data_IF_816024508421
#
_entry.id   IF_816024508421
#
_cell.length_a   1.000
_cell.length_b   1.000
_cell.length_c   1.000
_cell.angle_alpha   90.00
_cell.angle_beta   90.00
_cell.angle_gamma   90.00
#
_symmetry.space_group_name_H-M   'P 1'
#
loop_
_entity.id
_entity.type
_entity.pdbx_description
1 polymer ?
#
# COMPACT_ATOMS: atom_id res chain seq x y z
N UNK A 1 11.72 -12.51 -12.12
CA UNK A 1 11.44 -12.07 -13.67
C UNK A 1 12.35 -11.60 -13.71
N UNK A 2 13.58 -10.69 -14.59
CA UNK A 2 14.43 -10.46 -14.54
C UNK A 2 13.86 -8.72 -14.75
N UNK A 3 14.52 -7.56 -14.76
CA UNK A 3 14.43 -6.04 -14.59
C UNK A 3 15.36 -6.12 -15.86
N UNK A 4 14.87 -5.56 -17.27
CA UNK A 4 15.87 -5.24 -18.52
C UNK A 4 15.59 -3.76 -18.26
N UNK A 5 16.63 -2.82 -18.14
CA UNK A 5 16.98 -2.10 -18.00
C UNK A 5 17.62 -1.36 -19.18
N UNK A 6 17.45 -0.73 -20.27
CA UNK A 6 18.08 -0.27 -21.85
C UNK A 6 19.12 0.87 -21.67
N UNK A 7 18.69 1.79 -20.89
CA UNK A 7 19.21 3.12 -20.32
C UNK A 7 20.79 2.60 -19.58
N UNK A 8 21.88 3.13 -19.52
CA UNK A 8 23.19 2.53 -18.87
C UNK A 8 22.83 3.35 -17.54
N UNK A 9 22.56 4.68 -17.82
CA UNK A 9 23.03 5.39 -16.39
C UNK A 9 21.61 5.00 -15.34
N UNK A 10 20.50 4.27 -16.23
CA UNK A 10 20.06 3.87 -15.13
C UNK A 10 19.97 2.66 -14.38
N UNK A 11 21.09 1.64 -15.45
CA UNK A 11 21.41 0.15 -14.68
C UNK A 11 22.17 0.47 -13.73
N UNK A 12 23.07 1.55 -13.87
CA UNK A 12 23.73 2.06 -13.18
C UNK A 12 23.80 2.82 -11.50
N UNK A 13 22.38 3.37 -11.55
CA UNK A 13 21.81 3.68 -10.55
C UNK A 13 20.98 2.76 -9.69
N UNK A 14 20.19 1.32 -10.57
CA UNK A 14 19.90 0.64 -9.88
C UNK A 14 21.14 -0.57 -9.20
N UNK A 15 22.12 -0.88 -9.96
CA UNK A 15 23.54 -1.44 -9.16
C UNK A 15 23.88 -0.53 -8.22
N UNK A 16 23.64 0.55 -8.24
CA UNK A 16 24.40 1.72 -7.25
C UNK A 16 23.33 1.48 -6.04
N UNK A 17 21.90 1.32 -6.15
CA UNK A 17 20.79 1.33 -4.93
C UNK A 17 21.02 -0.31 -4.36
N UNK A 18 21.77 -1.19 -5.00
CA UNK A 18 21.32 -2.41 -4.95
C UNK A 18 22.20 -2.81 -3.74
N UNK A 19 23.76 -2.09 -3.98
CA UNK A 19 24.49 -1.86 -3.28
C UNK A 19 23.95 -1.24 -1.55
N UNK A 20 23.69 -0.58 -1.73
CA UNK A 20 23.60 0.92 -0.80
C UNK A 20 22.47 0.32 0.02
N UNK A 21 21.35 -0.56 -0.57
CA UNK A 21 20.25 -1.03 0.25
C UNK A 21 20.55 -2.83 0.58
N UNK A 22 21.66 -3.48 0.17
CA UNK A 22 21.89 -4.75 0.27
C UNK A 22 21.11 -5.61 -0.01
N UNK A 23 20.56 -4.87 -1.39
CA UNK A 23 19.55 -5.96 -1.78
C UNK A 23 19.67 -7.26 -2.42
N UNK A 24 18.96 -8.42 -2.90
CA UNK A 24 19.71 -9.28 -3.31
C UNK A 24 19.61 -9.52 -4.48
N UNK A 25 19.03 -8.68 -5.29
CA UNK A 25 18.79 -8.72 -6.98
C UNK A 25 18.60 -6.93 -7.26
N UNK A 26 18.99 -6.35 -8.15
CA UNK A 26 18.64 -5.14 -9.02
C UNK A 26 16.96 -4.80 -9.09
N UNK A 27 16.26 -5.95 -9.45
CA UNK A 27 14.98 -5.52 -9.51
C UNK A 27 14.14 -5.66 -7.77
N UNK A 28 14.68 -6.15 -6.73
CA UNK A 28 14.17 -6.12 -5.30
C UNK A 28 14.78 -4.55 -5.08
N UNK A 29 16.34 -4.19 -5.45
CA UNK A 29 15.98 -2.67 -5.11
C UNK A 29 15.59 -1.52 -5.69
N UNK A 30 15.46 -1.88 -6.89
CA UNK A 30 14.44 -1.08 -7.81
C UNK A 30 12.87 -0.79 -6.86
N UNK A 31 12.19 -2.13 -6.81
CA UNK A 31 10.26 -2.25 -6.72
C UNK A 31 10.90 -1.68 -5.09
N UNK A 32 11.81 -2.01 -4.24
CA UNK A 32 11.79 -1.08 -2.75
C UNK A 32 11.58 0.34 -3.05
N UNK A 33 12.59 1.18 -4.06
CA UNK A 33 12.72 2.34 -4.69
C UNK A 33 11.68 2.73 -4.84
N UNK A 34 10.54 2.47 -5.48
CA UNK A 34 9.93 2.31 -6.13
C UNK A 34 8.32 2.55 -5.30
N UNK A 35 8.54 1.34 -4.24
CA UNK A 35 7.33 1.38 -2.92
C UNK A 35 7.63 2.60 -2.00
N UNK A 36 8.77 3.23 -1.77
CA UNK A 36 9.11 4.16 -1.18
C UNK A 36 8.55 5.67 -1.75
N UNK A 37 9.14 5.90 -3.16
CA UNK A 37 8.76 6.91 -3.99
C UNK A 37 7.29 7.22 -3.75
N UNK A 38 6.42 5.94 -4.66
CA UNK A 38 4.83 5.81 -4.28
C UNK A 38 4.34 6.35 -2.65
N UNK A 39 5.21 5.85 -1.89
CA UNK A 39 4.84 6.25 0.03
C UNK A 39 5.27 7.31 0.08
N UNK A 40 6.13 8.46 -0.20
CA UNK A 40 6.83 9.30 -0.09
C UNK A 40 5.50 10.34 -1.09
N UNK A 41 4.89 10.47 -1.83
CA UNK A 41 3.76 10.98 -2.93
C UNK A 41 2.67 11.08 -2.24
N UNK A 42 2.34 9.47 -1.76
CA UNK A 42 1.28 9.67 -0.96
C UNK A 42 0.96 10.58 0.02
N UNK A 43 2.29 10.39 0.86
CA UNK A 43 2.53 11.11 2.15
C UNK A 43 2.33 13.28 1.62
N UNK A 44 2.74 12.97 0.57
CA UNK A 44 2.44 14.66 -0.29
C UNK A 44 1.18 15.41 -0.22
N UNK A 45 0.37 14.32 -0.40
CA UNK A 45 -1.04 14.31 -0.64
C UNK A 45 -1.50 15.17 0.32
N UNK A 46 -2.51 16.06 0.76
CA UNK A 46 -2.65 16.96 1.81
C UNK A 46 -3.89 16.39 2.53
N UNK A 47 -3.84 16.87 3.85
CA UNK A 47 -4.44 16.10 4.86
C UNK A 47 -5.76 15.94 4.53
N UNK A 48 -6.40 16.70 3.79
CA UNK A 48 -7.86 16.79 3.90
C UNK A 48 -8.19 15.98 2.71
N UNK A 49 -7.38 15.65 1.75
CA UNK A 49 -7.75 14.83 0.30
C UNK A 49 -7.68 13.35 0.93
N UNK A 50 -6.44 12.81 1.85
CA UNK A 50 -6.89 11.93 2.31
C UNK A 50 -7.88 11.04 3.52
N UNK A 51 -8.58 12.60 3.62
CA UNK A 51 -9.51 12.52 4.79
C UNK A 51 -10.87 12.13 4.16
N UNK A 52 -11.10 13.41 3.29
CA UNK A 52 -12.14 13.16 2.08
C UNK A 52 -12.41 11.77 1.73
N UNK A 53 -11.11 11.07 1.20
CA UNK A 53 -11.11 9.52 0.83
C UNK A 53 -11.58 8.36 1.59
N UNK A 54 -11.23 8.36 2.45
CA UNK A 54 -11.55 7.91 3.47
C UNK A 54 -12.93 8.28 4.39
N UNK A 55 -13.34 9.01 4.25
CA UNK A 55 -14.80 9.32 4.44
C UNK A 55 -16.06 9.03 3.43
N UNK A 56 -15.39 9.05 1.63
CA UNK A 56 -16.25 8.55 1.10
C UNK A 56 -16.34 6.94 0.74
N UNK A 57 -15.11 6.28 1.64
CA UNK A 57 -15.32 4.00 1.58
C UNK A 57 -16.18 4.37 2.59
N UNK A 58 -15.93 5.01 3.87
CA UNK A 58 -17.05 4.93 5.13
C UNK A 58 -18.52 5.00 4.84
N UNK A 59 -19.06 5.80 3.59
CA UNK A 59 -19.79 6.53 3.63
C UNK A 59 -20.56 5.28 2.47
N UNK A 60 -19.72 4.49 1.91
CA UNK A 60 -19.96 3.12 0.86
C UNK A 60 -20.54 2.12 2.16
N UNK A 61 -19.68 2.01 3.30
CA UNK A 61 -19.94 0.70 4.26
C UNK A 61 -21.70 1.19 4.62
N UNK A 62 -22.26 2.50 4.76
CA UNK A 62 -23.56 2.81 5.06
C UNK A 62 -23.16 3.13 6.48
N UNK A 63 -24.44 3.67 7.40
CA UNK A 63 -24.70 3.51 8.32
C UNK A 63 -24.41 2.90 9.41
N UNK A 64 -23.33 3.00 10.75
CA UNK A 64 -24.39 1.59 11.26
C UNK A 64 -25.48 1.13 11.91
N UNK A 65 -25.87 -0.28 11.24
CA UNK A 65 -27.40 -0.86 11.87
C UNK A 65 -27.77 -0.40 13.15
N UNK A 66 -28.58 0.62 13.78
CA UNK A 66 -28.54 0.46 14.74
C UNK A 66 -29.42 -0.47 15.98
N UNK A 67 -29.82 -1.47 14.48
CA UNK A 67 -30.64 -2.80 15.53
C UNK A 67 -29.79 -3.84 15.51
N UNK A 68 -28.40 -3.68 15.15
CA UNK A 68 -27.47 -4.97 15.34
C UNK A 68 -27.59 -5.26 16.57
N UNK A 69 -28.16 -6.52 16.73
CA UNK A 69 -27.62 -7.34 17.91
C UNK A 69 -26.50 -8.26 17.52
N UNK A 70 -25.36 -7.53 18.39
CA UNK A 70 -24.12 -8.45 18.46
C UNK A 70 -24.25 -9.65 18.76
N UNK A 71 -25.33 -10.03 20.10
CA UNK A 71 -24.84 -10.84 20.91
C UNK A 71 -25.91 -12.33 20.17
N UNK A 72 -26.91 -12.33 19.19
CA UNK A 72 -27.03 -12.56 18.41
C UNK A 72 -26.72 -13.04 17.12
N UNK A 73 -25.79 -12.53 16.70
CA UNK A 73 -25.16 -12.19 16.07
C UNK A 73 -24.01 -13.57 15.89
N UNK A 74 -23.51 -13.44 16.79
CA UNK A 74 -22.34 -14.34 17.69
C UNK A 74 -22.82 -15.49 17.50
N UNK A 75 -23.84 -15.50 18.50
CA UNK A 75 -24.50 -17.38 18.88
C UNK A 75 -24.32 -17.98 17.65
N UNK A 76 -25.66 -17.16 16.45
CA UNK A 76 -26.04 -17.99 15.46
C UNK A 76 -24.28 -18.59 14.39
N UNK A 77 -23.23 -17.79 14.99
CA UNK A 77 -21.83 -18.29 14.42
C UNK A 77 -21.51 -19.33 15.12
N UNK A 78 -21.31 -19.85 16.17
CA UNK A 78 -21.08 -21.01 16.94
C UNK A 78 -22.17 -22.03 17.40
N UNK A 79 -23.49 -22.33 16.59
CA UNK A 79 -24.13 -23.13 16.37
C UNK A 79 -23.93 -24.52 15.58
N UNK A 80 -22.72 -24.05 14.51
CA UNK A 80 -21.90 -25.25 13.89
C UNK A 80 -21.59 -26.43 14.86
#
# INVERSE_FOLDING_TARGET
MPLYIRDDEVDALASRLQRETNAPSKTEAVRIALVHELERNRTKVPLRDRIARLQAEARKIGLPNPDFDMKKFTDEMWED
#
